data_IF_236681121395
#
_entry.id   IF_236681121395
#
_cell.length_a   1.000
_cell.length_b   1.000
_cell.length_c   1.000
_cell.angle_alpha   90.00
_cell.angle_beta   90.00
_cell.angle_gamma   90.00
#
_symmetry.space_group_name_H-M   'P 1'
#
loop_
_entity.id
_entity.type
_entity.pdbx_description
1 polymer ?
#
# COMPACT_ATOMS: atom_id res chain seq x y z
N UNK A 1 10.53 1.91 -12.52
CA UNK A 1 10.07 2.30 -11.26
C UNK A 1 9.06 1.27 -11.58
N UNK A 2 8.17 1.11 -9.96
CA UNK A 2 6.80 0.16 -10.42
C UNK A 2 5.66 0.94 -9.40
N UNK A 3 4.87 0.92 -9.97
CA UNK A 3 3.80 2.16 -9.89
C UNK A 3 2.79 1.57 -8.59
N UNK A 4 2.38 2.22 -7.39
CA UNK A 4 1.29 2.04 -6.76
C UNK A 4 0.13 2.26 -7.31
N UNK A 5 -1.13 1.68 -6.85
CA UNK A 5 -2.10 1.10 -7.48
C UNK A 5 -2.98 2.64 -6.24
N UNK A 6 -2.58 3.54 -6.45
CA UNK A 6 -3.15 4.72 -5.22
C UNK A 6 -3.42 6.04 -6.43
N UNK A 7 -4.31 6.44 -6.28
CA UNK A 7 -4.96 8.24 -6.65
C UNK A 7 -4.81 8.97 -5.13
N UNK A 8 -4.48 10.23 -5.77
CA UNK A 8 -5.24 10.84 -4.55
C UNK A 8 -6.54 11.52 -4.54
N UNK A 9 -7.00 12.19 -3.31
CA UNK A 9 -8.59 12.39 -3.35
C UNK A 9 -8.30 13.52 -4.17
N UNK A 10 -9.47 14.00 -4.84
CA UNK A 10 -9.74 15.37 -5.04
C UNK A 10 -9.76 16.33 -3.88
N UNK A 11 -9.26 17.63 -4.59
CA UNK A 11 -9.75 18.83 -3.42
C UNK A 11 -10.88 18.83 -2.72
N UNK A 12 -10.72 19.48 -1.89
CA UNK A 12 -11.70 19.38 -0.60
C UNK A 12 -11.18 19.27 0.87
N UNK A 13 -12.06 18.92 1.92
CA UNK A 13 -12.06 18.51 2.92
C UNK A 13 -12.14 17.67 3.62
N UNK A 14 -11.27 16.74 4.57
CA UNK A 14 -12.14 15.36 5.18
C UNK A 14 -13.10 15.76 5.70
N UNK A 15 -14.06 14.80 5.63
CA UNK A 15 -15.08 14.77 6.86
C UNK A 15 -14.86 13.98 7.80
N UNK A 16 -13.83 13.78 8.02
CA UNK A 16 -13.49 13.04 9.33
C UNK A 16 -11.67 12.74 9.82
N UNK A 17 -11.67 11.70 10.55
CA UNK A 17 -10.16 11.65 10.88
C UNK A 17 -9.33 12.73 11.53
N UNK A 18 -8.59 13.20 10.93
CA UNK A 18 -7.56 14.47 11.51
C UNK A 18 -7.83 15.57 10.96
N UNK A 19 -9.00 15.79 10.16
CA UNK A 19 -9.72 16.80 8.85
C UNK A 19 -8.66 17.53 8.07
N UNK A 20 -9.19 18.85 7.71
CA UNK A 20 -8.17 19.66 7.09
C UNK A 20 -8.47 19.35 5.81
N UNK A 21 -7.65 20.12 4.96
CA UNK A 21 -7.27 19.65 3.30
C UNK A 21 -6.86 18.52 3.36
N UNK A 22 -7.06 17.70 1.73
CA UNK A 22 -6.70 16.52 1.30
C UNK A 22 -5.11 17.33 0.62
N UNK A 23 -4.38 16.92 1.47
CA UNK A 23 -3.39 17.18 1.09
C UNK A 23 -2.10 16.58 0.92
N UNK A 24 -2.15 15.00 0.88
CA UNK A 24 -1.40 13.28 0.73
C UNK A 24 -0.61 13.14 1.39
N UNK A 25 -1.30 14.29 3.04
CA UNK A 25 -0.29 13.81 3.97
C UNK A 25 -0.87 12.35 4.76
N UNK A 26 -1.91 12.10 4.50
CA UNK A 26 -3.22 11.50 5.50
C UNK A 26 -2.90 9.77 4.44
N UNK A 27 -3.64 8.45 5.22
CA UNK A 27 -4.09 7.55 4.15
C UNK A 27 -5.59 7.68 4.01
N UNK A 28 -6.42 8.51 4.46
CA UNK A 28 -7.59 9.35 4.19
C UNK A 28 -7.66 9.94 2.49
N UNK A 29 -6.34 10.26 2.36
CA UNK A 29 -6.07 11.01 1.03
C UNK A 29 -6.02 10.21 -0.28
N UNK A 30 -5.84 9.13 0.01
CA UNK A 30 -5.86 8.31 -1.14
C UNK A 30 -6.45 6.73 -1.45
N UNK A 31 -6.90 7.02 -2.62
CA UNK A 31 -7.96 5.95 -3.35
C UNK A 31 -6.98 4.72 -3.38
N UNK A 32 -7.58 3.39 -2.98
CA UNK A 32 -7.08 2.28 -3.87
C UNK A 32 -7.65 1.99 -5.18
N UNK A 33 -7.08 2.25 -6.84
CA UNK A 33 -7.31 1.46 -7.79
C UNK A 33 -7.06 0.55 -8.38
N UNK A 34 -7.76 -0.77 -8.38
CA UNK A 34 -7.68 -1.76 -8.82
C UNK A 34 -6.61 -1.50 -10.29
N UNK A 35 -5.73 -2.11 -10.24
CA UNK A 35 -5.42 -2.22 -12.09
C UNK A 35 -4.82 -1.07 -12.40
N UNK A 36 -4.41 -0.08 -11.54
CA UNK A 36 -4.10 1.55 -11.89
C UNK A 36 -2.60 1.60 -12.01
N UNK A 37 -1.93 0.13 -11.91
CA UNK A 37 -0.77 0.30 -11.13
C UNK A 37 -0.11 -1.52 -11.03
N UNK A 38 1.44 -1.92 -10.73
CA UNK A 38 1.63 -3.00 -11.02
C UNK A 38 2.12 -3.40 -9.35
N UNK A 39 1.50 -2.32 -8.25
CA UNK A 39 1.38 -3.66 -7.26
C UNK A 39 0.12 -3.51 -6.67
N UNK A 40 0.24 -4.36 -5.21
CA UNK A 40 -1.30 -4.63 -4.58
C UNK A 40 -1.37 -3.46 -3.72
N UNK A 41 -2.42 -3.28 -2.68
CA UNK A 41 -2.33 -2.76 -1.88
C UNK A 41 -1.83 -2.36 -0.84
N UNK A 42 -0.84 -3.27 -0.48
CA UNK A 42 0.03 -3.44 0.16
C UNK A 42 1.62 -3.11 -0.35
N UNK A 43 1.23 -2.26 -1.62
CA UNK A 43 2.81 -1.90 -2.35
C UNK A 43 3.47 -3.03 -2.41
N UNK A 44 3.00 -4.27 -2.47
CA UNK A 44 3.88 -5.67 -3.07
C UNK A 44 3.56 -6.07 -4.50
N UNK A 45 4.02 -7.16 -4.68
CA UNK A 45 3.72 -8.02 -5.95
C UNK A 45 4.30 -9.22 -5.79
N UNK A 46 3.86 -10.14 -6.36
CA UNK A 46 4.78 -11.52 -7.04
C UNK A 46 5.44 -11.36 -8.27
N UNK A 47 6.69 -11.83 -8.07
CA UNK A 47 7.99 -10.73 -8.77
C UNK A 47 8.88 -12.38 -9.24
N UNK A 48 9.96 -12.02 -9.90
CA UNK A 48 11.42 -12.73 -10.35
C UNK A 48 12.17 -11.91 -9.63
N UNK A 49 13.24 -12.60 -8.94
CA UNK A 49 14.52 -11.61 -8.61
C UNK A 49 15.44 -12.70 -8.75
N UNK A 50 16.99 -12.18 -8.77
CA UNK A 50 17.96 -13.13 -9.13
C UNK A 50 18.14 -14.35 -8.02
N UNK A 51 17.88 -14.22 -6.94
CA UNK A 51 17.73 -15.58 -5.94
C UNK A 51 16.47 -16.02 -5.93
N UNK A 52 15.30 -15.87 -6.42
CA UNK A 52 13.81 -16.61 -6.88
C UNK A 52 13.71 -16.54 -8.12
N UNK A 53 14.40 -17.22 -9.10
CA UNK A 53 13.69 -17.24 -10.84
C UNK A 53 12.47 -17.36 -11.30
N UNK A 54 12.13 -18.50 -10.29
CA UNK A 54 10.66 -18.80 -9.79
C UNK A 54 9.91 -17.92 -9.81
N UNK A 55 10.09 -16.99 -9.24
CA UNK A 55 9.31 -15.51 -8.49
C UNK A 55 8.89 -15.67 -7.05
N UNK A 56 8.81 -14.65 -6.26
CA UNK A 56 8.63 -14.80 -4.76
C UNK A 56 7.43 -12.93 -4.89
N UNK A 57 6.48 -13.67 -3.68
CA UNK A 57 5.93 -11.93 -3.51
C UNK A 57 7.29 -11.08 -2.57
N UNK A 58 7.24 -9.68 -2.90
CA UNK A 58 8.22 -9.08 -1.98
C UNK A 58 7.47 -7.89 -1.98
N UNK A 59 7.98 -6.62 -1.29
CA UNK A 59 7.73 -5.51 -0.93
C UNK A 59 8.62 -4.75 -1.98
N UNK A 60 8.11 -3.17 -2.01
CA UNK A 60 8.43 -2.30 -2.98
C UNK A 60 8.57 -0.90 -1.80
N UNK A 61 9.58 -0.23 -2.14
CA UNK A 61 9.39 0.92 -1.22
C UNK A 61 9.84 2.36 -2.81
N UNK A 62 8.54 2.91 -2.31
CA UNK A 62 8.09 3.61 -3.71
C UNK A 62 8.44 5.15 -3.65
N UNK A 63 9.03 6.59 -4.61
CA UNK A 63 8.76 7.84 -4.48
C UNK A 63 7.48 8.13 -4.23
N UNK A 64 6.10 7.28 -4.45
CA UNK A 64 5.05 7.41 -4.28
C UNK A 64 4.03 6.55 -3.57
N UNK A 65 2.91 7.11 -2.99
CA UNK A 65 2.56 6.61 -1.46
C UNK A 65 2.06 5.14 -2.26
N UNK A 66 1.97 4.18 -1.39
CA UNK A 66 2.01 4.54 -0.06
C UNK A 66 3.55 4.67 1.21
N UNK A 67 4.62 4.96 -0.36
CA UNK A 67 5.81 5.26 0.05
C UNK A 67 6.82 3.81 0.60
N UNK A 68 6.10 3.26 1.89
CA UNK A 68 6.25 1.96 2.45
C UNK A 68 5.06 1.27 3.03
N UNK A 69 5.32 -0.62 2.79
CA UNK A 69 3.91 -1.18 2.79
C UNK A 69 2.79 -1.00 4.13
N UNK A 70 2.22 -1.01 3.86
CA UNK A 70 0.98 -1.01 4.62
C UNK A 70 0.41 -1.92 5.42
N UNK A 71 0.42 -3.21 4.57
CA UNK A 71 -0.07 -4.39 5.14
C UNK A 71 0.57 -5.35 5.03
N UNK A 72 0.41 -6.52 5.43
CA UNK A 72 1.33 -7.58 5.49
C UNK A 72 0.62 -8.59 4.34
N UNK A 73 0.83 -9.38 3.49
CA UNK A 73 0.37 -10.14 2.65
C UNK A 73 0.56 -11.87 3.41
N UNK A 74 -1.13 -12.36 3.45
CA UNK A 74 -0.88 -13.78 3.98
C UNK A 74 -1.61 -13.74 5.36
N UNK A 75 -1.81 -14.63 5.87
CA UNK A 75 -2.12 -14.75 7.30
C UNK A 75 -1.15 -14.55 8.33
N UNK A 76 -1.52 -13.87 9.61
CA UNK A 76 -0.54 -14.35 10.40
C UNK A 76 -0.91 -15.36 11.08
N UNK A 77 0.07 -15.61 11.61
CA UNK A 77 -0.23 -17.17 12.67
C UNK A 77 -0.95 -17.41 14.23
N UNK A 78 -1.75 -17.38 14.92
CA UNK A 78 -2.24 -17.26 15.54
C UNK A 78 -1.65 -16.85 16.75
N UNK A 79 -0.85 -17.43 16.74
CA UNK A 79 0.47 -16.94 18.39
C UNK A 79 0.76 -15.55 18.08
N UNK A 80 0.32 -14.69 17.27
CA UNK A 80 1.18 -13.47 17.24
C UNK A 80 -0.35 -12.42 17.48
N UNK A 81 -1.45 -12.70 17.54
CA UNK A 81 -2.56 -12.19 18.13
C UNK A 81 -2.01 -11.79 19.94
N UNK A 82 -2.09 -10.75 19.94
CA UNK A 82 -2.16 -10.32 21.17
C UNK A 82 -3.31 -10.82 21.69
N UNK A 83 -3.17 -11.58 23.00
CA UNK A 83 -4.01 -11.91 24.22
C UNK A 83 -4.67 -10.78 25.10
N UNK A 84 -6.18 -10.08 24.78
CA UNK A 84 -6.28 -9.40 25.26
C UNK A 84 -6.27 -9.78 26.59
#
# INVERSE_FOLDING_TARGET
>A
PHHPPFRPHPTGTRPSGPGGPYDGTFREDWEFVEGSGDLDECNGRFGVTPEYPAGIFHYYITDDYPYIPRCVFGTPDGTFRVRR
#
